data_IF_226828378640
#
_entry.id   IF_226828378640
#
_cell.length_a   1.000
_cell.length_b   1.000
_cell.length_c   1.000
_cell.angle_alpha   90.00
_cell.angle_beta   90.00
_cell.angle_gamma   90.00
#
_symmetry.space_group_name_H-M   'P 1'
#
loop_
_entity.id
_entity.type
_entity.pdbx_description
1 polymer ?
#
# COMPACT_ATOMS: atom_id res chain seq x y z
N UNK A 1 -4.26 2.32 -8.60
CA UNK A 1 -3.55 2.86 -7.28
C UNK A 1 -2.45 2.48 -6.96
N UNK A 2 -1.60 3.00 -5.60
CA UNK A 2 -0.30 2.55 -5.28
C UNK A 2 -0.72 3.05 -3.04
N UNK A 3 -0.71 1.87 -2.92
CA UNK A 3 -0.15 1.75 -1.40
C UNK A 3 0.94 1.80 -1.01
N UNK A 4 1.94 2.11 -0.02
CA UNK A 4 3.37 2.23 0.59
C UNK A 4 2.96 1.93 2.15
N UNK A 5 3.39 0.80 2.18
CA UNK A 5 3.57 0.74 4.24
C UNK A 5 5.32 0.43 4.11
N UNK A 6 5.60 1.54 5.02
CA UNK A 6 7.16 1.36 5.33
C UNK A 6 7.00 0.78 6.56
N UNK A 7 7.21 -0.79 7.21
CA UNK A 7 7.92 -1.31 8.22
C UNK A 7 9.58 -2.01 8.37
N UNK A 8 9.69 -2.09 9.58
CA UNK A 8 11.05 -2.83 10.07
C UNK A 8 10.49 -4.33 10.06
N UNK A 9 10.98 -5.02 9.23
CA UNK A 9 11.17 -6.64 9.23
C UNK A 9 12.89 -7.09 9.88
N UNK A 10 13.34 -7.65 11.04
CA UNK A 10 14.25 -8.21 11.49
C UNK A 10 15.44 -7.29 11.41
N UNK A 11 15.01 -5.71 11.84
CA UNK A 11 15.85 -5.00 11.82
C UNK A 11 16.37 -4.44 10.27
N UNK A 12 15.32 -4.37 9.01
CA UNK A 12 15.94 -3.96 7.96
C UNK A 12 14.79 -3.14 7.66
N UNK A 13 14.92 -1.74 7.39
CA UNK A 13 13.15 -1.15 6.90
C UNK A 13 12.87 -1.13 5.39
N UNK A 14 11.57 -1.73 5.38
CA UNK A 14 11.07 -2.17 4.19
C UNK A 14 10.14 -1.98 3.61
N UNK A 15 10.01 -1.20 2.31
CA UNK A 15 8.99 -1.10 1.53
C UNK A 15 7.83 -2.06 1.51
N UNK A 16 6.90 -2.01 1.40
CA UNK A 16 5.46 -2.83 1.20
C UNK A 16 4.96 -1.92 0.06
N UNK A 17 4.67 -2.17 -1.37
CA UNK A 17 4.21 -1.65 -2.09
C UNK A 17 2.76 -2.21 -2.77
N UNK A 18 2.01 -2.24 -2.44
CA UNK A 18 0.49 -2.93 -3.02
C UNK A 18 -0.11 -2.27 -4.16
N UNK A 19 -0.56 -2.33 -4.96
CA UNK A 19 -1.22 -2.12 -6.49
C UNK A 19 -2.56 -2.38 -5.72
N UNK A 20 -3.32 -1.45 -5.34
CA UNK A 20 -5.14 -1.95 -5.51
C UNK A 20 -5.44 -1.44 -6.87
N UNK A 21 -6.49 -2.28 -7.33
CA UNK A 21 -7.21 -2.33 -8.60
C UNK A 21 -7.72 -1.03 -9.10
N UNK A 22 -7.77 -1.16 -10.48
CA UNK A 22 -8.20 0.59 -11.09
C UNK A 22 -9.53 0.11 -11.06
N UNK A 23 -10.07 -0.67 -11.42
CA UNK A 23 -11.78 -1.15 -11.13
C UNK A 23 -12.31 -0.43 -9.45
N UNK A 24 -11.70 -0.18 -8.73
CA UNK A 24 -11.76 1.28 -7.51
C UNK A 24 -11.86 2.63 -7.61
N UNK A 25 -13.28 2.80 -7.79
CA UNK A 25 -13.33 4.57 -7.94
C UNK A 25 -11.98 5.37 -7.23
N UNK A 26 -11.67 6.50 -8.46
CA UNK A 26 -10.75 7.63 -7.60
C UNK A 26 -11.51 8.24 -6.16
N UNK A 27 -10.82 7.94 -5.48
CA UNK A 27 -11.53 8.79 -3.66
C UNK A 27 -12.43 7.28 -2.67
N UNK A 28 -12.58 6.27 -3.05
CA UNK A 28 -12.56 5.11 -2.92
C UNK A 28 -12.01 5.09 -1.06
N UNK A 29 -12.99 5.50 -0.11
CA UNK A 29 -12.61 5.13 1.09
C UNK A 29 -12.37 3.28 1.53
N UNK A 30 -11.02 2.95 1.64
CA UNK A 30 -10.60 1.34 2.13
C UNK A 30 -11.11 1.34 3.58
N UNK A 31 -12.33 1.18 3.83
CA UNK A 31 -13.12 0.86 4.87
C UNK A 31 -12.94 -0.79 5.48
#
# INVERSE_FOLDING_TARGET
>A
MLLSATHTEKGQEVLNLIMVDDKIPAGAKLC
#
